data_IF_346885097153
#
_entry.id   IF_346885097153
#
_cell.length_a   1.000
_cell.length_b   1.000
_cell.length_c   1.000
_cell.angle_alpha   90.00
_cell.angle_beta   90.00
_cell.angle_gamma   90.00
#
_symmetry.space_group_name_H-M   'P 1'
#
loop_
_entity.id
_entity.type
_entity.pdbx_description
1 polymer ?
#
# COMPACT_ATOMS: atom_id res chain seq x y z
N UNK A 1 1.51 -4.32 28.17
CA UNK A 1 0.90 -5.64 27.35
C UNK A 1 1.00 -4.82 25.75
N UNK A 2 1.40 -5.39 24.71
CA UNK A 2 0.76 -4.83 23.40
C UNK A 2 -0.75 -5.36 23.03
N UNK A 3 -1.81 -5.01 22.05
CA UNK A 3 -2.40 -5.61 21.57
C UNK A 3 -2.31 -5.53 20.21
N UNK A 4 -2.35 -6.72 19.51
CA UNK A 4 -2.21 -6.36 17.99
C UNK A 4 -3.93 -6.60 17.42
N UNK A 5 -4.10 -5.34 16.36
CA UNK A 5 -5.24 -6.02 16.12
C UNK A 5 -5.21 -5.58 14.88
N UNK A 6 -5.97 -6.68 14.25
CA UNK A 6 -5.56 -7.16 13.00
C UNK A 6 -6.88 -6.51 12.30
N UNK A 7 -6.37 -5.72 11.26
CA UNK A 7 -7.35 -4.84 10.38
C UNK A 7 -7.04 -5.30 9.09
N UNK A 8 -8.85 -5.15 8.10
CA UNK A 8 -8.68 -5.50 6.95
C UNK A 8 -8.79 -6.51 6.88
N UNK A 9 -9.06 -7.65 7.71
CA UNK A 9 -8.65 -9.08 7.31
C UNK A 9 -9.97 -9.58 7.22
N UNK A 10 -10.13 -10.48 6.33
CA UNK A 10 -11.13 -11.49 5.62
C UNK A 10 -12.40 -10.82 4.27
N UNK A 11 -13.21 -11.91 4.16
CA UNK A 11 -14.02 -11.59 2.97
C UNK A 11 -14.92 -10.27 3.30
N UNK A 12 -14.79 -9.84 4.25
CA UNK A 12 -16.12 -8.79 4.53
C UNK A 12 -15.82 -7.30 3.73
N UNK A 13 -14.41 -7.77 3.57
CA UNK A 13 -13.79 -6.88 2.53
C UNK A 13 -14.32 -6.59 1.19
N UNK A 14 -15.21 -7.41 0.63
CA UNK A 14 -15.95 -7.29 -0.78
C UNK A 14 -17.15 -6.62 -0.93
N UNK A 15 -17.85 -6.89 0.59
CA UNK A 15 -19.06 -6.53 0.76
C UNK A 15 -19.33 -4.97 1.48
N UNK A 16 -18.71 -5.12 2.15
CA UNK A 16 -19.05 -3.80 3.54
C UNK A 16 -18.49 -2.84 3.88
N UNK A 17 -18.14 -1.49 4.66
CA UNK A 17 -17.42 -1.01 5.22
C UNK A 17 -16.57 -1.41 6.82
N UNK A 18 -16.23 -2.44 6.97
CA UNK A 18 -15.07 -2.85 8.18
C UNK A 18 -15.31 -1.51 9.45
N UNK A 19 -15.66 -1.77 10.36
CA UNK A 19 -15.75 -0.87 11.90
C UNK A 19 -14.24 -0.43 12.01
N UNK A 20 -13.56 -1.22 11.93
CA UNK A 20 -12.08 -0.67 11.81
C UNK A 20 -11.53 0.43 11.17
N UNK A 21 -11.96 0.71 9.91
CA UNK A 21 -12.07 2.21 9.63
C UNK A 21 -11.93 3.05 10.21
N UNK A 22 -12.61 3.71 11.77
CA UNK A 22 -12.88 4.16 12.32
C UNK A 22 -11.13 4.63 13.16
N UNK A 23 -10.61 3.49 13.22
CA UNK A 23 -9.15 3.21 13.80
C UNK A 23 -8.01 4.70 13.21
N UNK A 24 -8.60 4.71 11.42
CA UNK A 24 -7.28 5.74 11.11
C UNK A 24 -7.88 7.13 10.68
N UNK A 25 -9.07 7.84 11.46
CA UNK A 25 -9.19 8.51 11.13
C UNK A 25 -9.82 9.42 12.86
N UNK A 26 -9.60 10.99 12.87
CA UNK A 26 -10.23 11.24 13.43
C UNK A 26 -11.80 11.81 13.57
N UNK A 27 -12.69 11.73 14.59
CA UNK A 27 -13.96 11.84 14.95
C UNK A 27 -13.86 13.65 14.43
N UNK A 28 -15.31 14.37 14.45
CA UNK A 28 -15.18 15.86 14.30
C UNK A 28 -15.12 16.43 15.69
N UNK A 29 -14.92 15.84 16.86
CA UNK A 29 -15.06 16.24 17.95
C UNK A 29 -13.25 16.30 18.56
N UNK A 30 -12.57 16.11 17.10
CA UNK A 30 -11.45 16.38 17.58
C UNK A 30 -9.97 15.15 18.32
N UNK A 31 -11.20 14.06 18.73
CA UNK A 31 -10.62 13.05 19.56
C UNK A 31 -10.42 12.01 18.69
N UNK A 32 -9.88 11.16 19.06
CA UNK A 32 -8.96 9.70 18.40
C UNK A 32 -9.36 8.31 18.53
N UNK A 33 -10.24 7.22 18.15
CA UNK A 33 -11.26 6.31 18.75
C UNK A 33 -10.67 4.93 18.62
N UNK A 34 -10.48 4.15 19.05
CA UNK A 34 -10.12 2.69 18.27
C UNK A 34 -10.87 1.66 18.63
N UNK A 35 -11.65 0.82 17.63
CA UNK A 35 -12.32 -0.20 17.17
C UNK A 35 -11.54 -1.51 18.03
N UNK A 36 -11.74 -2.57 18.42
CA UNK A 36 -10.88 -3.99 18.33
C UNK A 36 -11.09 -4.23 17.81
N UNK A 37 -11.15 -4.93 16.66
CA UNK A 37 -11.80 -6.00 15.82
C UNK A 37 -12.24 -7.79 16.35
N UNK A 38 -13.08 -8.35 16.44
CA UNK A 38 -14.08 -8.33 15.33
C UNK A 38 -15.10 -7.73 16.34
N UNK A 39 -15.32 -7.42 17.74
CA UNK A 39 -16.46 -7.22 18.36
C UNK A 39 -16.32 -5.96 19.22
N UNK A 40 -14.84 -5.01 18.79
CA UNK A 40 -14.90 -4.36 20.05
C UNK A 40 -14.34 -4.79 21.32
N UNK A 41 -14.63 -6.08 21.55
CA UNK A 41 -14.40 -6.26 23.05
C UNK A 41 -12.57 -7.22 23.00
N UNK A 42 -12.06 -6.86 24.19
CA UNK A 42 -10.67 -7.24 24.82
C UNK A 42 -10.76 -8.03 25.94
N UNK A 43 -10.01 -8.59 26.17
CA UNK A 43 -9.64 -8.95 27.66
C UNK A 43 -9.83 -8.28 28.76
N UNK A 44 -9.84 -8.72 29.93
CA UNK A 44 -9.92 -7.84 31.13
C UNK A 44 -8.18 -7.22 31.45
N UNK A 45 -7.34 -8.09 30.92
CA UNK A 45 -5.95 -7.88 31.12
C UNK A 45 -5.42 -6.63 30.34
N UNK A 46 -5.92 -6.81 29.47
CA UNK A 46 -5.36 -5.62 28.23
C UNK A 46 -6.51 -4.47 28.49
N UNK A 47 -7.30 -4.16 29.61
CA UNK A 47 -7.87 -2.86 29.64
C UNK A 47 -6.63 -1.48 30.01
N UNK A 48 -5.32 -2.11 30.64
CA UNK A 48 -4.52 -1.33 30.56
C UNK A 48 -3.76 -1.56 29.53
N UNK A 49 -3.98 -2.06 28.61
CA UNK A 49 -2.64 -1.95 27.74
C UNK A 49 -2.09 -0.60 27.15
N UNK A 50 -0.22 -0.90 26.78
CA UNK A 50 0.47 -0.18 26.68
C UNK A 50 0.13 1.06 25.66
N UNK A 51 -0.48 0.16 24.45
CA UNK A 51 -0.56 0.46 23.06
C UNK A 51 -1.97 -0.54 22.25
N UNK A 52 -2.03 0.09 20.91
CA UNK A 52 -2.54 -0.80 20.25
C UNK A 52 -1.65 -0.93 18.81
N UNK A 53 -1.49 -1.89 18.28
CA UNK A 53 -0.86 -2.07 16.80
C UNK A 53 -1.67 -2.54 15.97
N UNK A 54 -2.38 -1.35 15.16
CA UNK A 54 -2.79 -1.98 14.43
C UNK A 54 -2.16 -2.69 13.13
N UNK A 55 -2.40 -3.62 12.51
CA UNK A 55 -1.48 -5.00 11.70
C UNK A 55 -2.85 -5.32 10.86
N UNK A 56 -1.54 -6.02 9.44
CA UNK A 56 -2.85 -6.68 8.79
C UNK A 56 -1.21 -8.08 8.31
N UNK A 57 -2.10 -9.42 8.13
CA UNK A 57 -1.14 -10.54 7.66
C UNK A 57 -0.58 -10.05 6.01
N UNK A 58 0.84 -10.40 5.74
CA UNK A 58 1.64 -10.11 4.78
C UNK A 58 1.69 -11.37 3.97
N UNK A 59 2.05 -12.05 4.78
CA UNK A 59 2.26 -13.51 4.86
C UNK A 59 2.39 -13.97 6.07
N UNK A 60 2.89 -15.90 5.92
CA UNK A 60 3.08 -16.40 7.13
C UNK A 60 3.94 -15.29 8.03
N UNK A 61 4.01 -15.55 9.57
CA UNK A 61 4.59 -15.12 10.18
C UNK A 61 4.76 -13.46 10.12
N UNK A 62 4.37 -12.94 9.36
CA UNK A 62 4.64 -11.68 8.60
C UNK A 62 3.57 -10.61 9.03
N UNK A 63 3.31 -9.63 9.99
CA UNK A 63 2.32 -8.83 9.55
C UNK A 63 3.11 -7.64 9.59
N UNK A 64 2.74 -6.50 8.57
CA UNK A 64 2.53 -5.21 8.47
C UNK A 64 2.15 -4.33 9.83
N UNK A 65 2.69 -3.56 10.45
CA UNK A 65 1.84 -2.11 10.69
C UNK A 65 1.60 -1.37 10.27
N UNK A 66 -0.18 -1.14 10.17
CA UNK A 66 -0.75 -0.42 9.78
C UNK A 66 -0.63 1.36 10.36
N UNK A 67 -0.61 1.07 12.17
CA UNK A 67 -0.73 2.01 12.52
C UNK A 67 -0.91 1.92 14.50
N UNK A 68 -0.06 3.03 15.22
CA UNK A 68 0.09 2.56 16.37
C UNK A 68 -0.44 3.80 17.21
N UNK A 69 -0.87 3.15 17.92
CA UNK A 69 -2.00 4.03 19.30
C UNK A 69 -1.68 3.72 20.65
N UNK A 70 -1.22 4.74 21.60
CA UNK A 70 -0.77 4.78 22.89
C UNK A 70 -1.91 5.94 23.27
N UNK A 71 -1.28 5.22 24.84
CA UNK A 71 -1.83 6.53 26.22
C UNK A 71 -3.67 6.36 26.44
N UNK A 72 -4.23 4.75 25.78
CA UNK A 72 -5.29 4.55 26.02
C UNK A 72 -6.23 4.60 27.28
N UNK A 73 -7.26 5.33 26.59
CA UNK A 73 -8.49 4.80 27.94
C UNK A 73 -9.32 3.66 27.62
N UNK A 74 -9.52 2.94 27.96
CA UNK A 74 -10.60 1.90 27.76
C UNK A 74 -12.16 2.21 28.40
N UNK A 75 -12.63 2.43 26.94
CA UNK A 75 -13.96 2.87 26.96
C UNK A 75 -15.45 2.00 27.09
N UNK A 76 -14.99 0.05 27.64
CA UNK A 76 -16.00 -0.52 27.70
C UNK A 76 -15.83 -0.95 29.21
N UNK A 77 -16.75 -1.57 29.41
CA UNK A 77 -16.91 -1.57 30.82
C UNK A 77 -16.56 -3.46 31.63
N UNK A 78 -15.38 -3.07 32.48
CA UNK A 78 -15.37 -4.46 33.29
C UNK A 78 -16.36 -5.60 33.26
N UNK A 79 -17.57 -5.40 33.33
CA UNK A 79 -18.76 -6.62 33.18
C UNK A 79 -18.72 -7.00 31.64
N UNK A 80 -18.42 -5.95 30.87
CA UNK A 80 -18.68 -6.72 29.37
C UNK A 80 -17.38 -7.39 28.94
N UNK A 81 -16.27 -6.98 29.87
CA UNK A 81 -14.94 -7.79 29.18
C UNK A 81 -14.66 -9.11 30.10
N UNK A 82 -14.99 -9.21 31.34
CA UNK A 82 -16.04 -10.49 31.86
C UNK A 82 -16.28 -11.58 31.78
N UNK A 83 -17.68 -11.09 30.62
CA UNK A 83 -19.16 -11.65 30.79
C UNK A 83 -18.64 -12.79 29.81
N UNK A 84 -19.84 -13.49 28.93
CA UNK A 84 -20.27 -13.92 27.82
C UNK A 84 -20.38 -13.32 27.00
N UNK A 85 -19.87 -13.28 25.39
CA UNK A 85 -19.87 -11.74 24.24
C UNK A 85 -21.51 -11.84 24.63
N UNK A 86 -22.75 -12.88 24.18
CA UNK A 86 -24.01 -12.50 24.39
C UNK A 86 -25.17 -12.10 25.28
N UNK A 87 -24.27 -12.13 26.45
CA UNK A 87 -25.30 -11.46 27.53
C UNK A 87 -25.21 -10.29 28.11
N UNK A 88 -24.37 -9.39 27.87
CA UNK A 88 -24.39 -8.46 27.93
C UNK A 88 -24.09 -6.76 27.20
N UNK A 89 -24.04 -7.90 25.39
CA UNK A 89 -23.94 -7.14 24.46
C UNK A 89 -24.76 -5.84 24.62
N UNK A 90 -26.08 -5.87 24.38
CA UNK A 90 -27.33 -5.02 24.67
C UNK A 90 -26.83 -4.10 25.47
N UNK A 91 -26.99 -3.96 26.65
CA UNK A 91 -26.48 -3.37 28.03
C UNK A 91 -25.33 -2.73 27.67
N UNK A 92 -24.22 -2.91 26.96
CA UNK A 92 -22.72 -1.82 26.66
C UNK A 92 -23.07 -1.03 25.24
N UNK A 93 -24.05 -2.12 24.46
CA UNK A 93 -24.64 -0.99 23.04
C UNK A 93 -24.95 0.22 23.40
N UNK A 94 -26.10 -0.12 24.77
CA UNK A 94 -26.92 1.25 24.87
C UNK A 94 -25.94 2.30 25.90
N UNK A 95 -25.03 1.67 26.58
CA UNK A 95 -23.84 2.60 27.32
C UNK A 95 -23.54 3.30 26.05
N UNK A 96 -22.82 2.58 25.07
CA UNK A 96 -21.60 3.22 24.09
C UNK A 96 -22.50 4.14 22.82
N UNK A 97 -23.83 4.00 23.32
CA UNK A 97 -25.36 5.18 22.29
C UNK A 97 -25.02 6.21 22.94
N UNK A 98 -25.19 6.24 24.14
CA UNK A 98 -24.99 7.43 25.00
C UNK A 98 -23.89 8.12 25.44
N UNK A 99 -22.99 7.46 24.92
CA UNK A 99 -21.54 7.99 25.04
C UNK A 99 -21.18 8.82 23.75
N UNK A 100 -21.60 8.03 22.82
CA UNK A 100 -21.44 8.94 21.36
C UNK A 100 -22.56 10.36 21.18
N UNK A 101 -23.65 10.05 21.66
CA UNK A 101 -24.15 11.20 21.96
C UNK A 101 -23.75 12.34 22.78
N UNK A 102 -23.06 11.84 23.78
CA UNK A 102 -22.78 12.82 24.82
C UNK A 102 -21.67 13.50 24.65
N UNK A 103 -20.32 12.70 24.01
CA UNK A 103 -19.48 13.37 23.53
C UNK A 103 -18.96 13.36 21.82
N UNK A 104 -20.56 13.51 21.32
CA UNK A 104 -20.55 14.01 19.66
C UNK A 104 -19.47 12.83 18.86
N UNK A 105 -19.63 11.68 19.20
CA UNK A 105 -18.86 11.02 18.36
C UNK A 105 -19.18 11.13 16.77
N UNK A 106 -18.60 11.46 16.05
CA UNK A 106 -19.11 11.47 14.69
C UNK A 106 -18.02 11.88 13.71
N UNK A 107 -18.58 11.06 12.91
CA UNK A 107 -17.51 11.36 11.07
C UNK A 107 -18.41 11.98 10.18
N UNK A 108 -17.69 13.02 9.56
CA UNK A 108 -18.31 13.77 8.46
C UNK A 108 -19.84 13.83 8.52
N UNK A 109 -19.90 14.00 9.78
CA UNK A 109 -21.43 14.76 10.79
C UNK A 109 -22.33 13.53 10.79
N UNK A 110 -22.07 12.32 10.41
CA UNK A 110 -22.34 11.36 11.19
C UNK A 110 -22.65 10.51 12.32
N UNK A 111 -23.54 10.45 12.88
CA UNK A 111 -23.18 9.55 14.37
C UNK A 111 -22.66 8.32 14.20
N UNK A 112 -21.45 8.27 14.96
CA UNK A 112 -20.71 6.45 14.84
C UNK A 112 -21.55 5.55 15.08
N UNK A 113 -22.97 5.08 15.58
CA UNK A 113 -23.73 4.11 15.30
C UNK A 113 -24.80 3.94 14.14
N UNK A 114 -25.02 5.60 13.28
CA UNK A 114 -25.65 5.41 12.77
C UNK A 114 -24.99 5.16 11.16
N UNK A 115 -23.38 5.20 11.08
CA UNK A 115 -22.52 4.91 10.37
C UNK A 115 -22.85 2.72 10.13
N UNK A 116 -22.81 2.20 11.04
CA UNK A 116 -22.57 0.66 11.51
C UNK A 116 -23.80 0.30 11.80
N UNK A 117 -25.21 0.99 11.79
CA UNK A 117 -26.46 0.31 12.35
C UNK A 117 -26.48 -1.26 11.44
N UNK A 118 -25.83 -1.78 10.86
CA UNK A 118 -26.70 -2.80 10.11
C UNK A 118 -25.38 -3.64 10.53
N UNK A 119 -24.64 -3.33 11.69
CA UNK A 119 -24.11 -4.66 11.89
C UNK A 119 -24.13 -5.20 13.90
N UNK A 120 -25.18 -6.11 14.12
CA UNK A 120 -25.50 -6.33 15.03
C UNK A 120 -24.08 -7.33 15.96
N UNK A 121 -24.12 -7.27 17.37
CA UNK A 121 -23.64 -8.20 17.95
C UNK A 121 -22.10 -7.20 18.26
N UNK A 122 -22.06 -6.14 18.47
CA UNK A 122 -20.34 -5.43 18.26
C UNK A 122 -21.07 -4.24 18.82
N UNK A 123 -19.30 -3.75 19.67
CA UNK A 123 -19.78 -1.92 20.29
C UNK A 123 -19.19 -1.67 19.14
N UNK A 124 -19.40 0.22 19.58
CA UNK A 124 -18.61 0.60 18.28
C UNK A 124 -17.29 1.14 18.62
N UNK A 125 -16.52 1.28 19.92
CA UNK A 125 -15.50 2.29 20.12
C UNK A 125 -14.96 1.48 21.23
N UNK A 126 -13.78 0.50 21.19
CA UNK A 126 -12.92 0.21 22.43
C UNK A 126 -12.43 0.59 23.45
N UNK A 127 -11.20 1.92 22.53
CA UNK A 127 -10.48 3.11 23.39
C UNK A 127 -10.47 4.33 22.68
N UNK A 128 -10.50 5.32 23.44
CA UNK A 128 -10.17 6.98 23.29
C UNK A 128 -8.61 7.15 23.28
N UNK A 129 -8.00 7.82 22.66
CA UNK A 129 -6.50 7.56 22.47
C UNK A 129 -6.15 8.76 22.56
N UNK A 130 -5.07 9.46 23.29
CA UNK A 130 -3.87 10.61 23.31
C UNK A 130 -2.79 10.66 22.12
N UNK A 131 -2.24 9.65 21.84
CA UNK A 131 -1.83 9.58 20.35
C UNK A 131 -1.90 8.26 19.54
N UNK A 132 -1.93 8.82 17.98
CA UNK A 132 -1.78 8.51 17.39
C UNK A 132 -0.82 8.06 16.07
N UNK A 133 -0.02 7.40 15.36
CA UNK A 133 1.02 8.07 14.69
C UNK A 133 0.70 6.52 13.22
N UNK A 134 0.62 7.51 12.16
CA UNK A 134 0.79 6.09 10.88
C UNK A 134 2.25 6.20 10.61
N UNK A 135 2.50 4.92 10.12
CA UNK A 135 3.59 4.54 9.47
C UNK A 135 3.85 5.79 7.79
N UNK A 136 4.98 5.97 7.60
CA UNK A 136 5.26 6.88 6.85
C UNK A 136 6.06 5.39 5.65
N UNK A 137 6.53 4.73 5.89
CA UNK A 137 7.07 3.48 5.36
C UNK A 137 6.39 2.23 5.55
N UNK A 138 6.79 0.76 4.99
CA UNK A 138 6.38 -0.46 5.33
C UNK A 138 7.27 -0.68 6.20
N UNK A 139 6.62 -1.03 7.69
CA UNK A 139 7.49 -1.70 8.65
C UNK A 139 6.80 -3.12 9.06
N UNK A 140 7.30 -3.69 9.41
CA UNK A 140 7.01 -5.19 10.14
C UNK A 140 7.24 -5.54 11.47
N UNK A 141 6.44 -6.48 12.14
CA UNK A 141 6.98 -7.67 13.04
C UNK A 141 6.93 -8.96 11.89
N UNK A 142 7.73 -9.76 12.77
CA UNK A 142 8.40 -11.38 11.84
C UNK A 142 8.38 -12.19 13.42
N UNK A 143 7.64 -13.11 13.10
CA UNK A 143 7.74 -13.96 14.32
C UNK A 143 8.73 -15.15 13.96
N UNK A 144 9.94 -15.01 13.10
CA UNK A 144 11.20 -15.73 12.90
C UNK A 144 12.16 -14.58 13.07
N UNK A 145 13.88 -15.08 13.62
CA UNK A 145 14.75 -14.44 13.85
C UNK A 145 15.22 -13.65 12.29
N UNK A 146 14.33 -12.67 11.92
CA UNK A 146 14.75 -12.36 10.36
C UNK A 146 14.54 -10.39 10.94
N UNK A 147 15.96 -10.35 11.46
CA UNK A 147 15.49 -8.63 11.93
C UNK A 147 16.36 -8.31 10.68
N UNK A 148 15.44 -6.96 10.21
CA UNK A 148 16.24 -5.05 9.49
C UNK A 148 15.68 -4.58 10.12
N UNK A 149 16.30 -3.29 8.80
CA UNK A 149 16.15 -2.08 9.69
C UNK A 149 14.15 -1.71 9.46
N UNK A 150 13.59 -2.27 9.17
CA UNK A 150 12.21 -2.36 8.93
C UNK A 150 11.53 -3.26 9.36
N UNK A 151 12.21 -4.22 10.05
CA UNK A 151 11.49 -5.62 10.93
C UNK A 151 12.23 -5.80 11.56
N UNK A 152 10.97 -6.35 12.68
CA UNK A 152 11.21 -6.71 14.24
C UNK A 152 10.82 -7.59 14.55
N UNK A 153 11.28 -8.52 14.84
CA UNK A 153 11.29 -10.10 16.04
C UNK A 153 9.96 -9.67 17.22
N UNK A 154 9.28 -10.26 16.93
CA UNK A 154 7.86 -10.43 18.16
C UNK A 154 7.64 -12.20 18.03
N UNK A 155 7.79 -12.18 19.60
CA UNK A 155 6.64 -13.67 19.81
C UNK A 155 5.30 -14.26 19.17
N UNK A 156 5.05 -13.73 18.12
CA UNK A 156 3.00 -13.81 18.15
C UNK A 156 2.98 -15.46 17.32
N UNK A 157 2.18 -15.29 17.40
CA UNK A 157 1.00 -16.81 16.80
C UNK A 157 0.47 -15.97 15.62
N UNK A 158 0.94 -17.30 14.25
CA UNK A 158 0.04 -16.46 12.62
C UNK A 158 -1.29 -17.31 12.55
N UNK A 159 -2.12 -17.13 13.87
CA UNK A 159 -3.62 -17.98 13.50
C UNK A 159 -4.05 -17.30 12.61
N UNK A 160 -5.24 -17.18 13.12
CA UNK A 160 -7.00 -16.70 12.26
C UNK A 160 -7.19 -15.57 13.13
N UNK A 161 -6.80 -15.94 14.10
CA UNK A 161 -7.49 -14.83 14.86
C UNK A 161 -7.24 -13.20 14.86
N UNK A 162 -8.05 -12.42 14.96
CA UNK A 162 -8.24 -10.91 14.51
C UNK A 162 -7.42 -10.22 15.78
N UNK A 163 -7.36 -10.77 17.16
CA UNK A 163 -6.79 -10.14 17.96
C UNK A 163 -5.38 -11.28 18.69
N UNK A 164 -4.29 -10.62 19.06
CA UNK A 164 -3.16 -11.06 20.14
C UNK A 164 -3.04 -9.83 21.23
N UNK A 165 -2.40 -10.91 21.81
CA UNK A 165 -1.77 -9.88 22.74
C UNK A 165 -0.92 -10.23 23.46
N UNK A 166 0.21 -9.58 23.47
CA UNK A 166 1.64 -9.39 23.53
C UNK A 166 2.05 -9.06 25.38
N UNK A 167 1.68 -10.05 25.88
CA UNK A 167 2.32 -9.63 27.12
C UNK A 167 3.27 -9.35 27.68
N UNK A 168 4.66 -9.79 28.68
CA UNK A 168 5.63 -9.66 29.00
C UNK A 168 6.11 -10.75 28.66
N UNK A 169 6.06 -11.71 28.68
CA UNK A 169 6.80 -13.05 27.96
C UNK A 169 6.99 -13.40 27.03
N UNK A 170 5.51 -12.58 25.90
CA UNK A 170 6.07 -12.59 24.50
C UNK A 170 6.89 -11.54 23.87
N UNK A 171 6.80 -10.54 24.79
CA UNK A 171 7.65 -9.00 24.99
C UNK A 171 9.20 -9.10 25.11
N UNK A 172 9.82 -10.10 25.50
CA UNK A 172 11.12 -10.71 26.59
C UNK A 172 11.80 -10.21 25.80
N UNK A 173 11.87 -10.78 24.63
CA UNK A 173 13.42 -11.38 23.68
C UNK A 173 13.48 -10.20 22.79
N UNK A 174 11.97 -9.22 22.50
CA UNK A 174 11.83 -8.48 21.43
C UNK A 174 11.74 -7.40 21.68
N UNK A 175 12.82 -6.72 20.61
CA UNK A 175 13.24 -5.18 20.61
C UNK A 175 11.70 -4.15 20.12
N UNK A 176 10.62 -4.57 20.09
CA UNK A 176 9.57 -3.78 19.89
C UNK A 176 9.23 -2.61 19.97
N UNK A 177 9.62 -2.37 21.34
CA UNK A 177 9.40 -0.82 21.61
C UNK A 177 10.31 0.05 21.35
N UNK A 178 11.79 -0.51 21.49
CA UNK A 178 13.01 0.54 20.53
C UNK A 178 12.59 0.69 19.41
N UNK A 179 11.78 -0.45 18.49
CA UNK A 179 11.48 -0.36 17.13
C UNK A 179 10.52 0.66 17.21
N UNK A 180 9.36 0.61 17.72
CA UNK A 180 8.26 2.08 17.59
C UNK A 180 9.55 3.36 18.31
N UNK A 181 9.77 3.64 18.97
CA UNK A 181 10.38 4.93 19.29
C UNK A 181 11.32 5.50 17.94
N UNK A 182 11.39 4.80 17.36
CA UNK A 182 12.12 5.35 15.79
C UNK A 182 11.55 6.33 15.24
N UNK A 183 11.43 7.34 15.43
CA UNK A 183 10.92 8.64 14.70
C UNK A 183 10.72 8.35 13.42
N UNK A 184 11.92 7.94 12.30
CA UNK A 184 11.93 7.89 11.11
C UNK A 184 10.92 6.78 10.32
N UNK A 185 9.96 5.95 11.27
CA UNK A 185 8.59 5.06 10.86
C UNK A 185 7.70 5.88 10.47
N UNK A 186 7.68 7.19 11.09
CA UNK A 186 6.41 7.44 11.62
C UNK A 186 5.79 9.17 10.52
N UNK A 187 4.59 8.98 10.21
CA UNK A 187 4.14 10.64 10.15
C UNK A 187 4.28 11.46 11.22
N UNK A 188 4.70 12.45 11.05
CA UNK A 188 4.33 13.35 12.48
C UNK A 188 3.07 14.24 12.09
N UNK A 189 2.27 14.04 10.98
CA UNK A 189 0.86 14.60 10.88
C UNK A 189 -0.09 13.63 11.61
N UNK A 190 -1.04 14.13 12.13
CA UNK A 190 -2.24 13.76 13.29
C UNK A 190 -2.98 12.97 11.82
N UNK A 191 -3.83 12.22 12.11
CA UNK A 191 -5.00 12.09 11.32
C UNK A 191 -5.93 12.69 11.19
N UNK A 192 -6.15 12.89 9.96
CA UNK A 192 -7.06 14.16 9.29
C UNK A 192 -8.40 13.35 9.68
N UNK A 193 -9.44 14.17 10.20
CA UNK A 193 -10.92 14.28 10.50
C UNK A 193 -11.46 13.84 9.06
N UNK A 194 -12.71 12.95 9.20
CA UNK A 194 -13.16 12.40 7.72
C UNK A 194 -13.66 13.80 7.02
N UNK A 195 -14.28 14.78 7.46
CA UNK A 195 -14.44 16.64 7.15
C UNK A 195 -13.43 16.66 6.63
N UNK A 196 -12.13 16.92 7.17
CA UNK A 196 -10.58 17.02 6.66
C UNK A 196 -10.56 16.95 5.66
N UNK A 197 -10.77 15.39 5.34
CA UNK A 197 -10.57 13.85 4.27
C UNK A 197 -11.23 14.47 2.88
N UNK A 198 -12.61 15.03 3.28
CA UNK A 198 -13.67 15.37 1.90
C UNK A 198 -13.63 16.74 1.70
N UNK A 199 -13.31 17.52 2.43
CA UNK A 199 -12.87 19.33 1.74
C UNK A 199 -11.46 19.29 1.14
N UNK A 200 -9.84 18.60 1.29
CA UNK A 200 -9.05 18.18 0.89
C UNK A 200 -8.88 17.12 -0.58
N UNK A 201 -10.03 16.35 -0.67
CA UNK A 201 -10.21 15.49 -1.32
C UNK A 201 -11.86 15.69 -1.59
N UNK A 202 -11.77 16.55 -2.90
CA UNK A 202 -13.51 17.25 -3.46
C UNK A 202 -13.62 15.78 -4.34
N UNK A 203 -12.84 15.24 -5.43
CA UNK A 203 -12.50 13.51 -5.71
C UNK A 203 -11.72 13.58 -5.28
N UNK A 204 -12.41 12.17 -4.33
CA UNK A 204 -11.60 10.72 -4.46
C UNK A 204 -11.68 10.19 -5.51
N UNK A 205 -10.70 10.59 -6.77
CA UNK A 205 -10.72 10.22 -7.89
C UNK A 205 -11.71 9.03 -8.44
N UNK A 206 -12.80 9.11 -9.46
CA UNK A 206 -13.30 8.08 -10.26
C UNK A 206 -12.44 6.75 -10.24
N UNK A 207 -13.10 5.96 -10.06
CA UNK A 207 -12.61 4.20 -10.16
C UNK A 207 -11.96 4.41 -11.45
N UNK A 208 -10.72 4.40 -11.60
CA UNK A 208 -10.00 3.91 -12.85
C UNK A 208 -10.02 2.43 -13.71
N UNK A 209 -10.56 2.65 -14.69
CA UNK A 209 -10.52 1.36 -15.81
C UNK A 209 -9.72 0.50 -15.29
N UNK A 210 -8.41 -0.01 -15.00
CA UNK A 210 -7.59 -0.81 -13.98
C UNK A 210 -8.09 -1.11 -12.50
N UNK A 211 -9.13 -0.40 -11.51
CA UNK A 211 -9.59 -0.97 -10.84
C UNK A 211 -10.95 -1.61 -10.82
N UNK A 212 -11.94 -1.36 -12.41
CA UNK A 212 -12.69 -1.44 -12.55
C UNK A 212 -12.59 -3.09 -13.27
N UNK A 213 -11.48 -3.29 -13.44
CA UNK A 213 -11.03 -4.62 -14.22
C UNK A 213 -10.40 -5.90 -13.33
N UNK A 214 -9.84 -5.10 -12.68
CA UNK A 214 -9.00 -5.68 -11.21
C UNK A 214 -7.59 -5.90 -11.82
N UNK A 215 -7.30 -4.93 -12.82
CA UNK A 215 -6.19 -4.66 -12.92
C UNK A 215 -4.89 -4.04 -12.59
N UNK A 216 -5.11 -3.47 -11.55
CA UNK A 216 -4.71 -2.06 -11.05
C UNK A 216 -3.20 -2.17 -10.65
N UNK A 217 -2.24 -3.83 -10.42
CA UNK A 217 -1.13 -3.78 -10.07
C UNK A 217 -0.63 -4.90 -10.96
N UNK A 218 -1.49 -5.05 -12.28
CA UNK A 218 -1.31 -6.09 -13.59
C UNK A 218 0.24 -5.72 -14.30
N UNK A 219 1.71 -5.76 -14.31
CA UNK A 219 2.69 -5.55 -14.74
C UNK A 219 2.22 -5.49 -16.16
N UNK A 220 1.90 -6.32 -17.37
CA UNK A 220 1.58 -6.34 -18.16
C UNK A 220 0.61 -5.38 -18.60
N UNK A 221 -0.65 -5.32 -18.01
CA UNK A 221 -1.47 -4.34 -18.72
C UNK A 221 -0.93 -2.78 -17.94
N UNK A 222 -0.06 -2.55 -17.08
CA UNK A 222 1.07 -1.34 -17.74
C UNK A 222 1.51 -0.67 -18.30
N UNK A 223 2.00 -1.61 -18.71
CA UNK A 223 2.91 -1.70 -19.75
C UNK A 223 2.41 -1.98 -21.30
N UNK A 224 1.63 -2.59 -21.29
CA UNK A 224 0.16 -1.90 -22.78
C UNK A 224 -0.10 -0.29 -22.68
N UNK A 225 -0.59 0.08 -21.27
CA UNK A 225 -1.11 1.06 -21.69
C UNK A 225 -0.17 2.10 -22.11
N UNK A 226 1.11 2.01 -21.89
CA UNK A 226 2.38 2.87 -21.51
C UNK A 226 2.61 2.54 -22.87
N UNK A 227 2.35 1.79 -23.78
CA UNK A 227 3.35 1.40 -24.74
C UNK A 227 1.99 2.41 -25.77
N UNK A 228 0.22 1.64 -26.06
CA UNK A 228 -0.72 2.97 -26.25
C UNK A 228 0.01 4.21 -26.23
N UNK A 229 -0.13 4.45 -24.97
CA UNK A 229 -0.16 5.75 -25.36
C UNK A 229 0.88 6.51 -25.83
N UNK A 230 2.24 5.94 -25.76
CA UNK A 230 3.48 6.46 -26.19
C UNK A 230 3.31 6.21 -28.31
N UNK A 231 2.79 5.09 -28.11
CA UNK A 231 2.65 4.73 -29.65
C UNK A 231 1.77 5.92 -30.51
N UNK A 232 0.53 6.00 -29.81
CA UNK A 232 -0.78 6.71 -30.38
C UNK A 232 -0.18 8.49 -30.36
N UNK A 233 0.80 8.97 -29.33
CA UNK A 233 1.12 10.13 -29.35
C UNK A 233 2.29 10.11 -29.79
N UNK A 234 2.99 10.10 -30.53
CA UNK A 234 4.37 10.47 -31.51
C UNK A 234 5.32 11.38 -30.71
N UNK A 235 4.66 12.70 -30.85
CA UNK A 235 5.16 13.90 -29.51
C UNK A 235 5.56 13.68 -28.34
N UNK A 236 4.67 12.98 -27.41
CA UNK A 236 5.08 12.84 -26.02
C UNK A 236 5.80 11.65 -26.41
N UNK A 237 5.85 10.38 -27.30
CA UNK A 237 6.91 9.84 -27.20
C UNK A 237 8.18 10.13 -27.46
N UNK A 238 8.63 11.35 -28.46
CA UNK A 238 9.83 11.91 -28.83
C UNK A 238 10.21 13.28 -27.08
N UNK A 239 9.33 13.66 -26.78
CA UNK A 239 9.29 14.05 -25.08
C UNK A 239 9.48 12.97 -24.60
N UNK A 240 9.41 11.76 -24.09
CA UNK A 240 9.58 10.55 -23.30
C UNK A 240 11.06 10.16 -23.39
N UNK A 241 11.75 9.76 -25.09
CA UNK A 241 12.79 9.69 -25.24
C UNK A 241 13.42 10.45 -24.84
N UNK A 242 13.75 11.75 -24.87
CA UNK A 242 14.19 13.06 -24.49
C UNK A 242 14.81 12.86 -22.73
N UNK A 243 12.98 12.89 -22.28
CA UNK A 243 13.21 13.14 -20.65
C UNK A 243 14.04 11.57 -19.82
N UNK A 244 13.79 10.70 -20.45
CA UNK A 244 14.04 9.57 -19.26
C UNK A 244 15.35 8.39 -20.14
N UNK A 245 15.45 8.69 -21.76
CA UNK A 245 16.50 8.32 -22.32
C UNK A 245 17.66 9.42 -22.48
N UNK A 246 17.60 10.24 -22.50
CA UNK A 246 18.50 11.51 -22.89
C UNK A 246 19.24 12.01 -24.36
N UNK A 247 18.39 11.08 -25.18
CA UNK A 247 18.43 11.12 -26.62
C UNK A 247 16.94 11.65 -27.09
N UNK A 248 17.58 11.99 -29.01
CA UNK A 248 16.42 12.69 -29.82
C UNK A 248 16.35 11.87 -30.18
N UNK A 249 15.17 10.64 -30.23
CA UNK A 249 14.70 9.60 -31.18
C UNK A 249 13.63 10.13 -32.04
N UNK A 250 13.64 9.53 -33.50
CA UNK A 250 12.79 9.34 -34.68
C UNK A 250 11.24 8.98 -33.87
N UNK A 251 10.78 9.80 -33.48
CA UNK A 251 9.46 8.99 -33.10
C UNK A 251 8.35 8.73 -34.25
N UNK A 252 8.60 9.48 -35.17
CA UNK A 252 7.54 8.77 -36.53
C UNK A 252 8.09 7.54 -36.53
N UNK A 253 9.82 7.28 -36.97
CA UNK A 253 10.01 6.05 -37.68
C UNK A 253 10.25 5.26 -36.47
N UNK A 254 9.97 5.18 -35.10
CA UNK A 254 9.97 4.28 -33.72
C UNK A 254 9.40 3.28 -33.73
N UNK A 255 9.54 2.01 -34.02
CA UNK A 255 8.79 0.71 -33.20
C UNK A 255 8.56 0.53 -32.18
N UNK A 256 7.51 0.33 -31.74
CA UNK A 256 7.18 0.16 -30.12
C UNK A 256 6.88 -1.64 -30.06
N UNK A 257 7.34 -2.52 -29.61
CA UNK A 257 6.90 -3.60 -29.59
C UNK A 257 7.01 -3.98 -28.15
N UNK A 258 6.09 -4.87 -27.25
CA UNK A 258 5.89 -5.68 -26.34
C UNK A 258 5.87 -6.88 -26.45
N UNK A 259 6.46 -7.51 -25.47
CA UNK A 259 6.66 -9.12 -25.47
C UNK A 259 6.87 -9.82 -26.58
N UNK A 260 7.71 -9.53 -27.72
CA UNK A 260 7.53 -10.27 -28.78
C UNK A 260 9.39 -10.69 -29.23
N UNK A 261 10.07 -9.28 -28.11
CA UNK A 261 11.46 -9.50 -28.47
C UNK A 261 12.25 -10.01 -27.10
N UNK A 262 12.08 -11.09 -26.97
CA UNK A 262 12.86 -11.91 -25.94
C UNK A 262 12.12 -12.03 -24.69
N UNK A 263 10.46 -11.51 -25.12
CA UNK A 263 9.47 -11.32 -23.77
C UNK A 263 9.97 -9.61 -22.59
N UNK A 264 10.51 -8.90 -24.24
CA UNK A 264 10.55 -7.78 -22.93
C UNK A 264 9.34 -6.90 -22.95
N UNK A 265 9.16 -6.59 -21.48
CA UNK A 265 8.02 -5.68 -21.60
C UNK A 265 7.78 -4.45 -22.26
N UNK A 266 8.11 -3.47 -22.34
CA UNK A 266 8.32 -2.46 -23.68
C UNK A 266 10.31 -2.34 -24.75
N UNK A 267 10.06 -2.55 -25.73
CA UNK A 267 11.32 -2.31 -26.59
C UNK A 267 10.65 -1.13 -27.33
N UNK A 268 11.49 -0.19 -27.49
CA UNK A 268 11.13 1.02 -27.91
C UNK A 268 12.41 0.74 -29.22
N UNK A 269 12.54 1.14 -30.45
CA UNK A 269 13.93 1.27 -31.80
C UNK A 269 13.53 2.57 -32.74
N UNK A 270 14.66 2.77 -32.79
CA UNK A 270 14.58 3.22 -34.17
C UNK A 270 15.96 2.96 -35.25
N UNK A 271 16.32 3.62 -35.87
CA UNK A 271 17.86 3.28 -36.82
C UNK A 271 18.94 3.42 -36.12
N UNK A 272 18.79 4.67 -34.90
CA UNK A 272 19.91 4.43 -33.95
C UNK A 272 20.25 4.67 -32.48
N UNK A 273 18.36 4.51 -32.19
CA UNK A 273 18.59 4.57 -30.69
C UNK A 273 17.07 3.41 -30.04
N UNK A 274 17.71 2.91 -29.26
CA UNK A 274 16.84 1.85 -28.37
C UNK A 274 16.61 2.05 -27.13
N UNK A 275 15.02 1.58 -26.43
CA UNK A 275 14.96 1.50 -25.40
C UNK A 275 14.36 0.01 -25.12
N UNK A 276 15.13 -0.30 -23.64
CA UNK A 276 14.46 -1.79 -23.28
C UNK A 276 14.02 -1.11 -21.58
N UNK A 277 12.58 -1.06 -21.73
CA UNK A 277 11.72 -0.86 -20.34
C UNK A 277 11.46 -2.43 -19.97
N UNK A 278 11.92 -2.48 -18.41
CA UNK A 278 11.14 -3.76 -17.79
C UNK A 278 10.16 -2.85 -16.77
N UNK A 279 9.41 -3.63 -16.30
CA UNK A 279 7.83 -2.50 -15.65
C UNK A 279 7.74 -3.86 -14.34
N UNK A 280 8.48 -3.38 -13.32
CA UNK A 280 7.98 -4.46 -12.16
C UNK A 280 7.14 -3.38 -10.83
N UNK A 281 6.16 -4.09 -10.37
CA UNK A 281 5.38 -3.54 -9.97
C UNK A 281 4.55 -4.50 -8.84
N UNK A 282 4.88 -5.33 -8.83
CA UNK A 282 4.44 -6.36 -7.79
C UNK A 282 6.04 -7.37 -7.74
N UNK A 283 6.41 -8.14 -8.67
CA UNK A 283 7.15 -8.58 -8.54
C UNK A 283 8.78 -8.20 -8.16
N UNK A 284 9.38 -8.99 -7.62
CA UNK A 284 10.74 -8.45 -7.35
C UNK A 284 11.98 -8.90 -8.52
N UNK A 285 12.78 -8.19 -9.10
CA UNK A 285 13.61 -8.32 -10.02
C UNK A 285 14.17 -9.91 -9.83
N UNK A 286 13.97 -10.82 -10.58
CA UNK A 286 13.99 -11.88 -11.01
C UNK A 286 15.70 -12.19 -10.18
N UNK A 287 15.75 -13.30 -9.25
CA UNK A 287 17.21 -13.18 -8.67
C UNK A 287 17.98 -14.46 -9.57
N UNK A 288 19.22 -14.30 -9.22
CA UNK A 288 19.77 -15.52 -10.46
C UNK A 288 19.34 -16.77 -10.21
N UNK A 289 18.86 -17.90 -11.62
CA UNK A 289 18.72 -18.70 -11.43
C UNK A 289 20.10 -19.86 -11.58
N UNK A 290 20.14 -20.92 -10.26
CA UNK A 290 21.04 -21.69 -10.65
C UNK A 290 20.53 -22.96 -11.47
N UNK A 291 21.08 -23.46 -12.33
CA UNK A 291 20.88 -24.90 -13.29
C UNK A 291 21.93 -25.76 -12.47
N UNK A 292 21.51 -26.70 -11.87
CA UNK A 292 21.90 -27.61 -10.78
C UNK A 292 22.53 -28.89 -11.96
N UNK A 293 21.94 -28.61 -12.82
CA UNK A 293 22.49 -30.08 -13.82
C UNK A 293 23.12 -29.17 -14.68
N UNK A 294 23.30 -28.28 -15.12
CA UNK A 294 24.57 -27.88 -15.91
C UNK A 294 25.87 -27.02 -15.19
N UNK A 295 25.70 -26.73 -14.13
CA UNK A 295 26.77 -26.03 -13.09
C UNK A 295 27.33 -24.80 -13.63
N UNK A 296 26.09 -24.36 -14.06
CA UNK A 296 26.28 -22.60 -14.42
C UNK A 296 25.30 -22.13 -14.39
N UNK A 297 25.48 -20.66 -13.87
CA UNK A 297 24.43 -19.51 -13.61
C UNK A 297 23.28 -19.32 -14.56
N UNK A 298 22.35 -19.56 -14.39
CA UNK A 298 21.37 -19.06 -15.87
C UNK A 298 21.49 -17.61 -15.55
N UNK A 299 21.35 -17.00 -17.17
CA UNK A 299 21.28 -15.52 -17.05
C UNK A 299 20.32 -14.35 -16.55
N UNK A 300 20.58 -13.75 -15.70
CA UNK A 300 19.40 -13.02 -15.09
C UNK A 300 18.84 -12.06 -16.46
N UNK A 301 17.61 -12.29 -16.19
CA UNK A 301 16.29 -11.43 -17.21
C UNK A 301 16.78 -10.35 -17.58
N UNK A 302 17.39 -8.89 -16.97
CA UNK A 302 17.96 -7.73 -16.90
C UNK A 302 19.05 -8.30 -18.60
N UNK A 303 19.94 -9.52 -17.89
CA UNK A 303 20.89 -8.83 -19.05
C UNK A 303 20.44 -9.77 -20.04
N UNK A 304 19.98 -10.59 -20.16
CA UNK A 304 18.86 -11.10 -21.42
C UNK A 304 18.60 -10.09 -22.17
N UNK A 305 17.77 -9.11 -21.45
CA UNK A 305 17.36 -7.88 -22.53
C UNK A 305 18.07 -7.01 -22.73
N UNK A 306 19.33 -6.49 -21.60
CA UNK A 306 20.23 -5.73 -22.17
C UNK A 306 21.11 -6.21 -23.39
N UNK A 307 21.30 -7.20 -23.67
CA UNK A 307 22.19 -8.00 -24.55
C UNK A 307 21.41 -8.41 -25.90
N UNK A 308 20.51 -8.37 -25.31
CA UNK A 308 19.32 -8.89 -26.75
C UNK A 308 19.28 -7.20 -27.64
N UNK A 309 19.24 -6.10 -26.66
CA UNK A 309 18.91 -5.00 -27.45
C UNK A 309 20.21 -4.44 -28.01
N UNK A 310 21.51 -4.67 -27.44
CA UNK A 310 22.69 -4.54 -27.67
C UNK A 310 23.57 -5.45 -29.09
N UNK A 311 23.52 -6.79 -29.07
CA UNK A 311 23.85 -7.49 -29.43
C UNK A 311 23.04 -8.63 -30.49
N UNK A 312 21.87 -8.82 -29.57
CA UNK A 312 21.50 -9.97 -30.73
C UNK A 312 20.24 -9.52 -31.57
N UNK A 313 19.71 -7.82 -31.47
CA UNK A 313 18.65 -7.40 -31.96
C UNK A 313 19.20 -7.07 -33.24
N UNK A 314 18.48 -7.14 -35.53
CA UNK A 314 19.25 -6.86 -36.48
C UNK A 314 19.57 -4.94 -36.32
N UNK A 315 20.57 -4.96 -36.63
CA UNK A 315 21.40 -3.66 -36.83
C UNK A 315 21.67 -2.99 -35.06
N UNK A 316 21.71 -3.47 -34.26
CA UNK A 316 21.86 -3.32 -32.49
C UNK A 316 23.48 -2.26 -32.19
N UNK A 317 24.41 -2.97 -33.23
CA UNK A 317 25.41 -2.39 -33.37
C UNK A 317 25.87 -1.05 -33.60
N UNK A 318 24.66 -0.39 -34.56
CA UNK A 318 25.04 0.99 -34.97
C UNK A 318 23.86 1.80 -33.82
N UNK A 319 23.11 1.28 -32.66
CA UNK A 319 22.68 1.53 -31.92
C UNK A 319 23.02 2.55 -30.69
N UNK A 320 22.36 3.07 -29.95
CA UNK A 320 22.82 3.41 -28.44
C UNK A 320 21.58 3.38 -27.70
N UNK A 321 21.94 2.99 -26.58
CA UNK A 321 20.71 1.60 -25.83
C UNK A 321 20.82 2.03 -24.46
N UNK A 322 19.04 2.42 -24.31
CA UNK A 322 18.94 3.10 -22.72
C UNK A 322 18.15 1.38 -22.56
N UNK A 323 18.69 1.29 -21.10
CA UNK A 323 18.00 0.42 -20.50
C UNK A 323 17.12 0.79 -19.38
N UNK A 324 15.93 0.89 -18.85
CA UNK A 324 15.25 1.19 -17.68
C UNK A 324 14.28 0.30 -17.14
N UNK A 325 14.69 0.45 -15.59
CA UNK A 325 13.56 -0.12 -14.98
C UNK A 325 12.67 0.21 -14.50
N UNK A 326 11.26 0.56 -14.46
CA UNK A 326 10.03 0.95 -13.72
C UNK A 326 9.56 0.52 -12.61
N UNK A 327 9.41 1.26 -11.75
CA UNK A 327 8.89 0.38 -10.35
C UNK A 327 8.00 1.52 -9.77
N UNK A 328 6.78 1.46 -8.73
CA UNK A 328 6.47 2.29 -8.20
C UNK A 328 7.32 2.25 -7.09
N UNK A 329 6.99 3.50 -6.47
CA UNK A 329 7.51 4.74 -5.75
C UNK A 329 7.57 3.44 -4.12
N UNK A 330 6.64 2.68 -3.68
CA UNK A 330 6.21 1.75 -2.62
C UNK A 330 7.56 0.43 -2.99
N UNK A 331 7.89 0.42 -4.10
CA UNK A 331 8.83 -0.90 -4.18
C UNK A 331 10.01 -1.00 -3.49
N UNK A 332 10.26 -1.80 -2.90
CA UNK A 332 11.13 -2.70 -1.87
C UNK A 332 12.50 -1.85 -2.37
N UNK A 333 13.03 -1.99 -3.53
CA UNK A 333 14.19 -1.65 -4.15
C UNK A 333 14.84 -0.45 -3.72
N UNK A 334 13.74 0.31 -3.86
CA UNK A 334 13.97 1.46 -3.31
C UNK A 334 14.64 1.68 -1.92
N UNK A 335 14.69 0.94 -1.39
CA UNK A 335 15.06 0.63 -0.23
C UNK A 335 16.25 -0.03 0.30
N UNK A 336 16.51 -0.45 -1.05
CA UNK A 336 17.47 -1.78 -0.56
C UNK A 336 18.70 -1.18 -1.69
N UNK A 337 19.95 -0.74 -0.91
CA UNK A 337 21.29 0.05 -1.40
C UNK A 337 22.02 -1.22 -2.48
N UNK A 338 21.77 -2.73 -2.04
CA UNK A 338 22.68 -3.44 -2.53
C UNK A 338 21.68 -4.00 -4.44
N UNK A 339 20.73 -3.83 -4.06
CA UNK A 339 19.42 -4.14 -4.95
C UNK A 339 19.29 -3.34 -6.13
N UNK A 340 19.97 -1.67 -5.44
CA UNK A 340 20.04 -0.36 -6.81
C UNK A 340 21.70 -0.80 -7.25
N UNK A 341 22.54 -1.57 -6.73
CA UNK A 341 23.42 -1.62 -7.39
C UNK A 341 24.00 -2.47 -8.15
N UNK A 342 22.98 -3.66 -7.85
CA UNK A 342 23.07 -5.05 -8.60
C UNK A 342 22.37 -3.84 -10.27
N UNK A 343 20.79 -3.58 -9.95
CA UNK A 343 20.59 -3.11 -11.58
C UNK A 343 21.24 -1.92 -12.34
N UNK A 344 22.10 -0.96 -11.34
CA UNK A 344 23.07 0.00 -12.16
C UNK A 344 23.65 -1.03 -12.28
N UNK A 345 24.78 -1.92 -11.86
CA UNK A 345 25.72 -2.65 -12.56
C UNK A 345 25.11 -3.76 -13.78
N UNK A 346 23.90 -3.71 -14.07
CA UNK A 346 23.25 -4.33 -15.35
C UNK A 346 23.03 -3.26 -16.48
N UNK A 347 23.16 -2.22 -16.03
CA UNK A 347 23.44 -0.71 -17.04
C UNK A 347 21.99 -0.31 -16.61
N UNK A 348 20.78 -0.81 -16.22
CA UNK A 348 19.78 0.15 -15.95
C UNK A 348 19.34 1.22 -14.81
N UNK A 349 18.74 1.72 -15.52
CA UNK A 349 18.40 3.26 -14.85
C UNK A 349 17.36 3.14 -14.39
N UNK A 350 16.75 2.98 -12.75
CA UNK A 350 15.43 3.24 -11.98
C UNK A 350 14.65 4.72 -12.24
N UNK A 351 13.40 4.02 -12.54
CA UNK A 351 12.75 5.30 -12.89
C UNK A 351 11.46 5.01 -12.07
N UNK A 352 10.74 5.78 -11.14
CA UNK A 352 9.62 5.53 -10.62
C UNK A 352 8.44 6.06 -11.27
N UNK A 353 7.29 5.35 -11.04
CA UNK A 353 5.76 5.82 -11.53
C UNK A 353 5.70 7.40 -11.36
N UNK A 354 6.33 7.72 -9.59
CA UNK A 354 6.07 9.75 -9.58
C UNK A 354 6.67 10.23 -10.93
N UNK A 355 7.89 10.16 -11.04
CA UNK A 355 8.30 10.21 -12.10
C UNK A 355 7.59 10.50 -13.53
N UNK A 356 7.31 9.09 -13.78
CA UNK A 356 6.42 9.09 -15.33
C UNK A 356 4.86 9.65 -14.79
N UNK A 357 4.18 9.95 -13.68
CA UNK A 357 2.97 10.05 -13.49
C UNK A 357 3.51 12.09 -13.39
N UNK A 358 4.17 12.62 -13.06
CA UNK A 358 4.73 13.76 -13.45
C UNK A 358 5.04 14.50 -14.74
N UNK A 359 5.40 13.08 -15.49
CA UNK A 359 6.00 13.95 -16.71
C UNK A 359 4.54 13.24 -17.91
N UNK A 360 3.57 12.39 -17.76
CA UNK A 360 2.57 12.81 -18.45
C UNK A 360 1.44 13.29 -18.23
N UNK A 361 1.46 14.56 -16.62
CA UNK A 361 0.83 15.14 -16.04
C UNK A 361 0.95 16.32 -17.18
N UNK A 362 2.57 16.21 -16.84
CA UNK A 362 2.76 17.97 -17.75
C UNK A 362 2.33 18.19 -19.09
N UNK A 363 2.99 16.88 -19.67
CA UNK A 363 2.55 16.99 -21.11
C UNK A 363 1.29 16.40 -21.83
N UNK A 364 0.22 16.83 -21.37
CA UNK A 364 -0.84 16.08 -21.35
C UNK A 364 -1.52 15.77 -23.11
N UNK A 365 -2.38 14.37 -23.33
CA UNK A 365 -2.41 14.03 -24.53
C UNK A 365 -4.46 14.48 -24.67
N UNK A 366 -4.31 14.13 -25.68
CA UNK A 366 -5.70 14.28 -26.31
C UNK A 366 -6.23 12.58 -26.51
N UNK A 367 -5.67 11.54 -26.38
CA UNK A 367 -5.57 10.09 -26.36
C UNK A 367 -7.05 9.73 -25.57
N UNK A 368 -7.88 9.01 -25.96
CA UNK A 368 -9.12 8.72 -25.34
C UNK A 368 -8.79 7.88 -24.01
N UNK A 369 -8.79 8.36 -23.04
CA UNK A 369 -8.69 7.36 -21.35
C UNK A 369 -7.68 7.77 -20.99
N UNK A 370 -6.91 9.30 -21.32
CA UNK A 370 -5.14 9.43 -20.94
C UNK A 370 -5.55 10.10 -19.48
N UNK A 371 -6.70 10.65 -19.42
CA UNK A 371 -6.84 11.25 -17.57
C UNK A 371 -7.06 9.97 -16.33
N UNK A 372 -7.79 9.31 -17.30
CA UNK A 372 -7.87 7.14 -16.38
C UNK A 372 -6.41 6.94 -16.24
N UNK A 373 -5.99 7.21 -17.39
CA UNK A 373 -4.57 6.05 -17.28
C UNK A 373 -3.36 6.94 -16.43
N UNK A 374 -3.82 8.33 -16.44
CA UNK A 374 -2.86 9.30 -15.12
C UNK A 374 -3.34 9.10 -13.87
N UNK A 375 -4.30 8.51 -13.87
CA UNK A 375 -5.42 8.36 -12.17
C UNK A 375 -4.70 6.73 -12.29
N UNK A 376 -4.18 5.70 -13.14
CA UNK A 376 -3.84 4.35 -12.80
C UNK A 376 -2.55 5.02 -12.22
N UNK A 377 -1.52 5.85 -13.11
CA UNK A 377 -0.11 6.05 -12.65
C UNK A 377 0.15 6.69 -11.26
N UNK A 378 -0.72 7.91 -11.25
CA UNK A 378 -0.75 8.55 -9.82
C UNK A 378 -1.16 7.09 -8.99
N UNK A 379 -2.09 6.16 -9.10
CA UNK A 379 -2.07 5.35 -7.40
C UNK A 379 -0.61 4.88 -7.32
N UNK A 380 0.10 4.21 -8.24
CA UNK A 380 1.75 3.51 -8.34
C UNK A 380 2.65 4.75 -8.01
N UNK A 381 2.37 6.05 -7.78
CA UNK A 381 2.85 6.78 -7.92
C UNK A 381 3.42 7.79 -5.84
N UNK A 382 2.89 6.69 -5.07
CA UNK A 382 3.08 6.91 -3.87
C UNK A 382 3.67 6.44 -3.13
N UNK A 383 4.70 6.66 -1.69
CA UNK A 383 5.85 6.35 -1.17
C UNK A 383 4.99 4.72 -0.40
N UNK A 384 3.87 4.90 -0.10
CA UNK A 384 3.02 3.64 0.99
C UNK A 384 1.74 3.52 0.41
N UNK A 385 1.03 2.46 -0.16
CA UNK A 385 0.15 1.94 -0.60
C UNK A 385 -0.65 1.52 0.84
N UNK A 386 -1.70 1.72 0.79
CA UNK A 386 -2.93 0.98 1.66
C UNK A 386 -4.02 0.81 1.26
N UNK A 387 -4.12 0.38 0.12
CA UNK A 387 -4.90 0.19 -1.21
C UNK A 387 -6.25 0.22 0.15
N UNK A 388 -6.44 -1.23 1.07
CA UNK A 388 -7.27 -1.68 1.66
C UNK A 388 -7.86 -0.12 2.69
N UNK A 389 -7.18 0.20 3.47
CA UNK A 389 -7.24 1.84 4.00
C UNK A 389 -8.15 2.77 2.54
N UNK A 390 -7.35 2.77 1.53
CA UNK A 390 -8.23 3.84 0.15
C UNK A 390 -9.51 2.93 0.31
N UNK A 391 -9.84 1.61 0.04
CA UNK A 391 -11.21 1.16 -0.47
C UNK A 391 -12.13 1.86 0.84
N UNK A 392 -11.85 1.48 2.01
CA UNK A 392 -12.53 1.39 3.02
C UNK A 392 -12.66 3.22 3.48
N UNK A 393 -11.78 3.96 2.97
CA UNK A 393 -12.07 5.75 2.99
C UNK A 393 -13.21 6.03 1.49
N UNK A 394 -12.96 5.33 0.77
CA UNK A 394 -13.97 5.53 -0.15
C UNK A 394 -15.47 5.00 0.13
N UNK A 395 -15.56 3.84 0.78
CA UNK A 395 -16.90 3.16 0.89
C UNK A 395 -17.12 4.27 2.26
N UNK A 396 -16.56 4.39 3.15
CA UNK A 396 -17.07 5.80 4.25
C UNK A 396 -17.61 7.13 3.60
N UNK A 397 -16.57 7.53 2.76
CA UNK A 397 -17.29 8.45 1.93
C UNK A 397 -18.49 8.50 1.43
N UNK A 398 -18.62 7.38 0.67
CA UNK A 398 -20.02 6.65 -0.23
C UNK A 398 -21.23 6.83 0.74
N UNK A 399 -20.91 6.06 1.71
CA UNK A 399 -22.19 5.82 2.93
C UNK A 399 -22.52 7.59 3.89
N UNK A 400 -21.28 8.63 3.73
CA UNK A 400 -21.79 9.95 4.16
C UNK A 400 -22.30 10.50 3.18
N UNK A 401 -22.32 10.65 1.71
CA UNK A 401 -22.50 11.01 0.81
C UNK A 401 -23.75 10.75 0.09
N UNK A 402 -24.12 9.94 0.62
CA UNK A 402 -25.81 8.77 -0.38
C UNK A 402 -26.44 8.32 0.80
N UNK A 403 -26.19 9.30 1.96
CA UNK A 403 -27.90 9.31 3.30
C UNK A 403 -27.29 10.39 3.73
#
# INVERSE_FOLDING_TARGET
MIILNRVFSGGYLNDNLGHEVINFFKADNGEHYIYITPYGKINIKAKNAAAVLMVRSVGQGHMEILGYASDLECLISDEFMKGSRNKLMDEEQDKQIKLIKEEKIKYGGKALNELFNEQENTVYVTFKVGSFKKPKQKIYIVNENEVSDNKCYVNFRAKQSLIEYLDEEKLKDSKLQEFLDKKEFWDEKPCQSVDEIMKNNEDIKDVNFFEVIGKEYDELAFSNIISYVLNEDRELLAKFCLEFAKFQMDSKMAVITRETDENIDIYIKDDKHAIVIENKIKSGVNGKKYDEKMNEEIENQLDKYRDFAKIKDKGAEAREVKCILLVPDHHDILRNDNAKKEVANKEYEIITYKKLFKFFSEYKSEIRFYDEFLRALEFHSTDYQNRAYEIAMRRLQNIIKNN
#
